data_IF_594700696010
#
_entry.id   IF_594700696010
#
_cell.length_a   1.000
_cell.length_b   1.000
_cell.length_c   1.000
_cell.angle_alpha   90.00
_cell.angle_beta   90.00
_cell.angle_gamma   90.00
#
_symmetry.space_group_name_H-M   'P 1'
#
loop_
_entity.id
_entity.type
_entity.pdbx_description
1 polymer ?
2 non-polymer ?
3 non-polymer ?
4 water ?
#
# COMPACT_ATOMS: atom_id res chain seq x y z
N UNK A 17 1.70 -3.61 -30.72
CA UNK A 17 2.04 -2.72 -29.57
C UNK A 17 1.04 -2.91 -28.41
N UNK A 18 1.06 -4.10 -27.77
CA UNK A 18 0.13 -4.41 -26.68
C UNK A 18 0.32 -3.58 -25.41
N UNK A 19 -0.79 -3.36 -24.70
CA UNK A 19 -0.79 -2.65 -23.43
C UNK A 19 -1.47 -3.49 -22.33
N UNK A 20 -1.28 -3.07 -21.09
CA UNK A 20 -1.93 -3.68 -19.94
C UNK A 20 -2.79 -2.60 -19.28
N UNK A 21 -4.04 -2.94 -18.98
CA UNK A 21 -4.93 -2.08 -18.23
C UNK A 21 -4.87 -2.53 -16.76
N UNK A 22 -4.40 -1.63 -15.88
CA UNK A 22 -4.35 -1.89 -14.44
C UNK A 22 -5.50 -1.17 -13.75
N UNK A 23 -6.14 -1.85 -12.81
CA UNK A 23 -7.31 -1.33 -12.12
C UNK A 23 -7.18 -1.53 -10.61
N UNK A 24 -7.45 -0.47 -9.87
CA UNK A 24 -7.67 -0.58 -8.44
C UNK A 24 -9.05 -0.02 -8.18
N UNK A 25 -9.97 -0.91 -7.85
CA UNK A 25 -11.36 -0.57 -7.79
C UNK A 25 -11.80 -0.46 -6.34
N UNK A 26 -11.42 0.65 -5.69
CA UNK A 26 -11.64 0.84 -4.25
C UNK A 26 -13.08 1.01 -3.81
N UNK A 27 -13.27 1.35 -2.53
CA UNK A 27 -14.62 1.46 -1.96
C UNK A 27 -15.43 2.61 -2.54
N UNK A 28 -14.73 3.68 -2.97
CA UNK A 28 -15.38 4.88 -3.52
C UNK A 28 -14.72 5.42 -4.80
N UNK A 29 -13.93 4.61 -5.48
CA UNK A 29 -13.19 5.06 -6.68
C UNK A 29 -12.65 3.91 -7.52
N UNK A 30 -12.36 4.20 -8.78
CA UNK A 30 -11.63 3.29 -9.63
C UNK A 30 -10.43 4.05 -10.19
N UNK A 31 -9.25 3.82 -9.63
CA UNK A 31 -8.01 4.31 -10.22
C UNK A 31 -7.60 3.34 -11.30
N UNK A 32 -7.18 3.85 -12.45
CA UNK A 32 -6.71 2.98 -13.52
C UNK A 32 -5.49 3.54 -14.22
N UNK A 33 -4.76 2.66 -14.90
CA UNK A 33 -3.62 3.06 -15.71
C UNK A 33 -3.45 2.10 -16.88
N UNK A 34 -2.94 2.62 -17.99
CA UNK A 34 -2.64 1.80 -19.15
C UNK A 34 -1.13 1.85 -19.39
N UNK A 35 -0.47 0.72 -19.20
CA UNK A 35 0.99 0.62 -19.35
C UNK A 35 1.33 -0.14 -20.63
N UNK A 36 2.39 0.30 -21.30
CA UNK A 36 2.89 -0.38 -22.48
C UNK A 36 3.64 -1.63 -22.06
N UNK A 37 3.43 -2.75 -22.74
CA UNK A 37 4.02 -4.02 -22.32
C UNK A 37 5.53 -4.05 -22.53
N UNK A 38 5.99 -3.47 -23.64
CA UNK A 38 7.40 -3.55 -24.03
C UNK A 38 8.29 -2.70 -23.13
N UNK A 39 7.77 -1.58 -22.64
CA UNK A 39 8.56 -0.66 -21.81
C UNK A 39 7.97 -0.40 -20.40
N UNK A 40 6.72 -0.81 -20.17
CA UNK A 40 6.03 -0.61 -18.87
C UNK A 40 5.73 0.86 -18.52
N UNK A 41 5.78 1.73 -19.54
CA UNK A 41 5.49 3.17 -19.38
C UNK A 41 3.99 3.43 -19.32
N UNK A 42 3.57 4.41 -18.54
CA UNK A 42 2.16 4.81 -18.52
C UNK A 42 1.79 5.63 -19.77
N UNK A 43 0.81 5.14 -20.53
CA UNK A 43 0.27 5.85 -21.69
C UNK A 43 -1.00 6.61 -21.33
N UNK A 44 -1.72 6.13 -20.32
CA UNK A 44 -2.95 6.76 -19.87
C UNK A 44 -3.15 6.44 -18.40
N UNK A 45 -3.74 7.38 -17.67
CA UNK A 45 -4.07 7.17 -16.26
C UNK A 45 -5.34 7.94 -15.97
N UNK A 46 -5.93 7.69 -14.81
CA UNK A 46 -7.16 8.37 -14.43
C UNK A 46 -7.77 7.85 -13.14
N UNK A 47 -8.87 8.46 -12.73
CA UNK A 47 -9.60 8.08 -11.52
C UNK A 47 -11.09 8.40 -11.64
N UNK A 48 -11.91 7.35 -11.75
CA UNK A 48 -13.35 7.47 -11.53
C UNK A 48 -13.56 7.64 -10.02
N UNK A 49 -14.36 8.62 -9.62
CA UNK A 49 -14.44 9.02 -8.20
C UNK A 49 -15.88 9.40 -7.80
N UNK A 50 -16.18 9.28 -6.51
CA UNK A 50 -17.53 9.50 -6.00
C UNK A 50 -18.46 8.35 -6.36
N UNK A 51 -17.94 7.13 -6.26
CA UNK A 51 -18.67 5.93 -6.69
C UNK A 51 -19.85 5.58 -5.78
N UNK A 52 -20.90 5.01 -6.38
CA UNK A 52 -22.17 4.71 -5.70
C UNK A 52 -22.87 5.97 -5.15
N UNK A 53 -22.57 7.14 -5.74
CA UNK A 53 -23.06 8.44 -5.25
C UNK A 53 -23.73 9.24 -6.37
N UNK A 54 -24.42 10.31 -5.98
CA UNK A 54 -25.12 11.19 -6.92
C UNK A 54 -24.16 11.97 -7.82
N UNK A 55 -23.09 12.49 -7.22
CA UNK A 55 -22.06 13.24 -7.96
C UNK A 55 -20.83 12.39 -8.27
N UNK A 56 -20.93 11.58 -9.33
CA UNK A 56 -19.83 10.69 -9.76
C UNK A 56 -19.18 11.22 -11.04
N UNK A 57 -17.84 11.26 -11.06
CA UNK A 57 -17.10 11.80 -12.21
C UNK A 57 -15.83 11.01 -12.57
N UNK A 58 -15.26 11.33 -13.73
CA UNK A 58 -14.15 10.56 -14.31
C UNK A 58 -13.07 11.53 -14.85
N UNK A 59 -12.01 11.73 -14.09
CA UNK A 59 -10.94 12.66 -14.46
C UNK A 59 -9.69 11.96 -14.99
N UNK A 60 -9.60 11.82 -16.31
CA UNK A 60 -8.41 11.26 -16.95
C UNK A 60 -7.30 12.30 -17.02
N UNK A 61 -6.13 11.99 -16.45
CA UNK A 61 -4.97 12.90 -16.46
C UNK A 61 -5.25 14.28 -15.86
N UNK A 62 -6.31 14.39 -15.04
CA UNK A 62 -6.79 15.68 -14.53
C UNK A 62 -7.06 16.69 -15.64
N UNK A 63 -7.80 16.26 -16.67
CA UNK A 63 -7.95 17.06 -17.90
C UNK A 63 -9.39 17.49 -18.21
N UNK A 64 -10.35 16.61 -17.95
CA UNK A 64 -11.75 16.93 -18.21
C UNK A 64 -12.68 16.17 -17.28
N UNK A 65 -12.79 16.60 -16.01
CA UNK A 65 -13.69 15.99 -15.02
C UNK A 65 -15.10 15.74 -15.56
N UNK A 66 -15.23 14.67 -16.35
CA UNK A 66 -16.48 14.32 -17.01
C UNK A 66 -17.48 13.77 -16.01
N UNK A 67 -18.64 14.42 -15.91
CA UNK A 67 -19.69 13.99 -14.98
C UNK A 67 -20.30 12.65 -15.41
N UNK A 68 -20.54 11.79 -14.43
CA UNK A 68 -21.13 10.47 -14.63
C UNK A 68 -22.10 10.19 -13.49
N UNK A 69 -22.98 11.17 -13.24
CA UNK A 69 -23.88 11.16 -12.08
C UNK A 69 -24.64 9.85 -11.92
N UNK A 70 -24.70 9.35 -10.67
CA UNK A 70 -25.42 8.12 -10.34
C UNK A 70 -24.97 6.94 -11.23
N UNK A 71 -23.73 6.49 -11.02
CA UNK A 71 -23.12 5.43 -11.83
C UNK A 71 -22.53 4.33 -10.95
N UNK A 72 -22.78 3.08 -11.32
CA UNK A 72 -22.23 1.92 -10.61
C UNK A 72 -20.76 1.64 -11.01
N UNK A 73 -20.18 0.58 -10.45
CA UNK A 73 -18.80 0.19 -10.77
C UNK A 73 -18.61 -0.22 -12.24
N UNK A 74 -19.64 -0.81 -12.86
CA UNK A 74 -19.56 -1.18 -14.27
C UNK A 74 -19.74 0.01 -15.20
N UNK A 75 -20.53 1.00 -14.78
CA UNK A 75 -20.73 2.22 -15.55
C UNK A 75 -19.43 2.99 -15.67
N UNK A 76 -18.74 3.14 -14.53
CA UNK A 76 -17.44 3.80 -14.48
C UNK A 76 -16.43 3.17 -15.43
N UNK A 77 -16.37 1.85 -15.44
CA UNK A 77 -15.44 1.13 -16.31
C UNK A 77 -15.89 1.12 -17.76
N UNK A 78 -17.20 1.13 -18.00
CA UNK A 78 -17.74 1.26 -19.35
C UNK A 78 -17.45 2.66 -19.91
N UNK A 79 -17.43 3.67 -19.04
CA UNK A 79 -16.97 5.00 -19.39
C UNK A 79 -15.51 4.92 -19.84
N UNK A 80 -14.67 4.41 -18.94
CA UNK A 80 -13.24 4.25 -19.17
C UNK A 80 -12.97 3.40 -20.42
N UNK A 81 -13.75 2.34 -20.61
CA UNK A 81 -13.58 1.46 -21.77
C UNK A 81 -13.73 2.23 -23.09
N UNK A 82 -14.67 3.18 -23.10
CA UNK A 82 -14.91 4.02 -24.28
C UNK A 82 -13.76 4.98 -24.52
N UNK A 83 -13.24 5.58 -23.43
CA UNK A 83 -12.10 6.50 -23.52
C UNK A 83 -10.85 5.83 -24.10
N UNK A 84 -10.65 4.56 -23.80
CA UNK A 84 -9.60 3.78 -24.44
C UNK A 84 -9.91 3.59 -25.92
N UNK A 85 -11.18 3.40 -26.25
CA UNK A 85 -11.61 3.21 -27.65
C UNK A 85 -11.56 4.52 -28.46
N UNK A 86 -11.84 5.64 -27.80
CA UNK A 86 -11.70 6.96 -28.40
C UNK A 86 -10.24 7.25 -28.77
N UNK A 87 -9.32 6.53 -28.13
CA UNK A 87 -7.89 6.69 -28.37
C UNK A 87 -7.30 5.45 -29.04
N UNK A 88 -8.14 4.64 -29.66
CA UNK A 88 -7.73 3.40 -30.32
C UNK A 88 -6.83 2.52 -29.44
N UNK A 89 -7.04 2.55 -28.12
CA UNK A 89 -6.27 1.72 -27.19
C UNK A 89 -6.95 0.37 -26.93
N UNK A 90 -8.29 0.37 -26.91
CA UNK A 90 -9.10 -0.82 -26.60
C UNK A 90 -8.61 -2.10 -27.28
N UNK A 91 -8.13 -1.99 -28.51
CA UNK A 91 -7.72 -3.18 -29.28
C UNK A 91 -6.26 -3.60 -29.04
N UNK A 92 -5.53 -2.86 -28.22
CA UNK A 92 -4.17 -3.26 -27.82
C UNK A 92 -4.10 -3.77 -26.37
N UNK A 93 -5.22 -3.73 -25.67
CA UNK A 93 -5.33 -4.29 -24.33
C UNK A 93 -5.16 -5.82 -24.37
N UNK A 94 -3.91 -6.29 -24.21
CA UNK A 94 -3.59 -7.72 -24.20
C UNK A 94 -3.82 -8.39 -22.83
N UNK A 95 -3.80 -7.57 -21.78
CA UNK A 95 -3.84 -8.06 -20.39
C UNK A 95 -4.56 -7.05 -19.49
N UNK A 96 -5.28 -7.53 -18.48
CA UNK A 96 -5.85 -6.67 -17.46
C UNK A 96 -5.40 -7.12 -16.07
N UNK A 97 -4.90 -6.17 -15.27
CA UNK A 97 -4.45 -6.44 -13.91
C UNK A 97 -5.40 -5.83 -12.89
N UNK A 98 -5.81 -6.64 -11.92
CA UNK A 98 -6.69 -6.18 -10.85
C UNK A 98 -5.95 -6.19 -9.52
N UNK A 99 -6.03 -5.08 -8.80
CA UNK A 99 -5.54 -5.00 -7.44
C UNK A 99 -6.62 -5.50 -6.49
N UNK A 100 -6.24 -6.50 -5.67
CA UNK A 100 -7.16 -7.06 -4.70
C UNK A 100 -6.69 -6.65 -3.31
N UNK A 101 -7.64 -6.22 -2.48
CA UNK A 101 -7.33 -5.75 -1.13
C UNK A 101 -6.79 -6.88 -0.23
N UNK A 102 -7.50 -8.02 -0.22
CA UNK A 102 -7.26 -9.10 0.74
C UNK A 102 -7.35 -10.48 0.08
N UNK A 103 -6.30 -11.27 0.23
CA UNK A 103 -6.31 -12.64 -0.28
C UNK A 103 -6.36 -13.74 0.78
N UNK A 104 -6.68 -13.38 2.02
CA UNK A 104 -6.63 -14.29 3.16
C UNK A 104 -5.37 -15.17 3.10
N UNK A 105 -5.55 -16.45 3.42
CA UNK A 105 -4.46 -17.43 3.31
C UNK A 105 -4.48 -18.18 1.99
N UNK A 106 -5.44 -17.89 1.13
CA UNK A 106 -5.59 -18.65 -0.12
C UNK A 106 -4.61 -18.20 -1.20
N UNK A 107 -4.22 -16.93 -1.17
CA UNK A 107 -3.37 -16.39 -2.22
C UNK A 107 -1.97 -16.01 -1.72
N UNK A 108 -0.98 -16.63 -2.34
CA UNK A 108 0.42 -16.44 -1.97
C UNK A 108 1.20 -15.85 -3.15
N UNK A 109 0.52 -15.67 -4.29
CA UNK A 109 1.10 -15.08 -5.49
C UNK A 109 -0.02 -14.60 -6.43
N UNK A 110 0.37 -13.94 -7.52
CA UNK A 110 -0.60 -13.44 -8.49
C UNK A 110 -1.09 -14.57 -9.38
N UNK A 111 -2.35 -14.48 -9.79
CA UNK A 111 -3.03 -15.57 -10.49
C UNK A 111 -3.84 -15.07 -11.69
N UNK A 112 -3.92 -15.90 -12.73
CA UNK A 112 -4.85 -15.70 -13.84
C UNK A 112 -6.25 -15.89 -13.29
N UNK A 113 -7.11 -14.89 -13.48
CA UNK A 113 -8.46 -14.93 -12.94
C UNK A 113 -9.34 -15.94 -13.70
N UNK A 114 -9.91 -16.87 -12.94
CA UNK A 114 -10.83 -17.90 -13.45
C UNK A 114 -12.01 -17.96 -12.48
N UNK A 115 -13.01 -18.79 -12.79
CA UNK A 115 -14.14 -19.00 -11.88
C UNK A 115 -13.72 -19.43 -10.47
N UNK A 116 -12.68 -20.24 -10.39
CA UNK A 116 -12.14 -20.68 -9.09
C UNK A 116 -11.62 -19.49 -8.30
N UNK A 117 -10.85 -18.64 -8.95
CA UNK A 117 -10.23 -17.47 -8.30
C UNK A 117 -11.33 -16.56 -7.79
N UNK A 118 -12.38 -16.38 -8.58
CA UNK A 118 -13.49 -15.52 -8.18
C UNK A 118 -14.14 -16.04 -6.91
N UNK A 119 -14.46 -17.33 -6.91
CA UNK A 119 -15.04 -17.99 -5.73
C UNK A 119 -14.17 -17.82 -4.48
N UNK A 120 -12.87 -17.97 -4.67
CA UNK A 120 -11.88 -17.89 -3.59
C UNK A 120 -11.68 -16.47 -3.05
N UNK A 121 -11.65 -15.49 -3.94
CA UNK A 121 -11.68 -14.08 -3.53
C UNK A 121 -12.97 -13.78 -2.77
N UNK A 122 -14.06 -14.40 -3.22
CA UNK A 122 -15.36 -14.24 -2.56
C UNK A 122 -15.36 -14.89 -1.16
N UNK A 123 -14.66 -16.02 -1.03
CA UNK A 123 -14.51 -16.72 0.27
C UNK A 123 -13.73 -15.91 1.30
N UNK A 124 -12.67 -15.24 0.85
CA UNK A 124 -11.83 -14.40 1.75
C UNK A 124 -12.40 -13.01 2.00
N UNK A 125 -13.48 -12.66 1.29
CA UNK A 125 -14.05 -11.31 1.36
C UNK A 125 -14.53 -10.84 2.73
N UNK A 126 -15.05 -11.75 3.57
CA UNK A 126 -15.40 -11.33 4.92
C UNK A 126 -14.26 -10.68 5.71
N UNK A 127 -13.00 -10.98 5.35
CA UNK A 127 -11.83 -10.37 5.99
C UNK A 127 -11.63 -8.90 5.62
N UNK A 128 -12.15 -8.47 4.47
CA UNK A 128 -12.09 -7.06 4.08
C UNK A 128 -13.30 -6.72 3.20
N UNK A 129 -14.51 -6.71 3.79
CA UNK A 129 -15.76 -6.74 3.02
C UNK A 129 -16.00 -5.53 2.14
N UNK A 130 -15.85 -4.33 2.70
CA UNK A 130 -16.00 -3.11 1.92
C UNK A 130 -15.17 -3.21 0.65
N UNK A 131 -13.87 -3.40 0.86
CA UNK A 131 -12.87 -3.28 -0.19
C UNK A 131 -12.86 -4.45 -1.16
N UNK A 132 -13.04 -5.68 -0.66
CA UNK A 132 -13.06 -6.84 -1.53
C UNK A 132 -14.29 -6.93 -2.43
N UNK A 133 -15.45 -6.53 -1.91
CA UNK A 133 -16.66 -6.56 -2.71
C UNK A 133 -16.62 -5.50 -3.83
N UNK A 134 -15.84 -4.44 -3.62
CA UNK A 134 -15.56 -3.46 -4.68
C UNK A 134 -14.54 -3.99 -5.70
N UNK A 135 -13.58 -4.80 -5.25
CA UNK A 135 -12.64 -5.46 -6.17
C UNK A 135 -13.38 -6.41 -7.10
N UNK A 136 -14.27 -7.22 -6.53
CA UNK A 136 -15.10 -8.16 -7.31
C UNK A 136 -16.07 -7.42 -8.25
N UNK A 137 -16.60 -6.30 -7.78
CA UNK A 137 -17.42 -5.44 -8.64
C UNK A 137 -16.61 -5.01 -9.86
N UNK A 138 -15.33 -4.69 -9.64
CA UNK A 138 -14.43 -4.32 -10.72
C UNK A 138 -14.03 -5.46 -11.66
N UNK A 139 -13.81 -6.66 -11.13
CA UNK A 139 -13.52 -7.83 -11.96
C UNK A 139 -14.74 -8.17 -12.84
N UNK A 140 -15.93 -8.14 -12.22
CA UNK A 140 -17.20 -8.39 -12.91
C UNK A 140 -17.36 -7.49 -14.13
N UNK A 141 -17.20 -6.18 -13.91
CA UNK A 141 -17.23 -5.16 -14.97
C UNK A 141 -16.20 -5.42 -16.07
N UNK A 142 -14.95 -5.59 -15.68
CA UNK A 142 -13.86 -5.82 -16.64
C UNK A 142 -14.05 -7.10 -17.47
N UNK A 143 -14.60 -8.15 -16.84
CA UNK A 143 -14.78 -9.44 -17.52
C UNK A 143 -15.81 -9.30 -18.63
N UNK A 144 -16.91 -8.62 -18.30
CA UNK A 144 -17.93 -8.24 -19.28
C UNK A 144 -17.31 -7.47 -20.46
N UNK A 145 -16.72 -6.32 -20.14
CA UNK A 145 -16.24 -5.36 -21.15
C UNK A 145 -14.99 -5.81 -21.94
N UNK A 146 -14.32 -6.87 -21.49
CA UNK A 146 -13.11 -7.39 -22.16
C UNK A 146 -13.06 -8.93 -22.06
N UNK A 147 -13.97 -9.61 -22.76
CA UNK A 147 -14.16 -11.07 -22.61
C UNK A 147 -13.05 -11.95 -23.19
N UNK A 148 -12.39 -11.52 -24.27
CA UNK A 148 -11.28 -12.28 -24.84
C UNK A 148 -9.92 -11.87 -24.25
N UNK A 149 -9.93 -11.07 -23.18
CA UNK A 149 -8.68 -10.56 -22.61
C UNK A 149 -8.33 -11.34 -21.36
N UNK A 150 -7.14 -11.94 -21.36
CA UNK A 150 -6.60 -12.53 -20.15
C UNK A 150 -6.54 -11.50 -19.02
N UNK A 151 -6.92 -11.94 -17.83
CA UNK A 151 -6.96 -11.07 -16.66
C UNK A 151 -6.25 -11.72 -15.47
N UNK A 152 -5.70 -10.87 -14.61
CA UNK A 152 -4.79 -11.27 -13.55
C UNK A 152 -5.16 -10.57 -12.23
N UNK A 153 -5.17 -11.31 -11.12
CA UNK A 153 -5.42 -10.73 -9.81
C UNK A 153 -4.13 -10.66 -9.01
N UNK A 154 -3.86 -9.50 -8.42
CA UNK A 154 -2.67 -9.25 -7.62
C UNK A 154 -3.11 -8.74 -6.25
N UNK A 155 -2.72 -9.48 -5.19
CA UNK A 155 -3.28 -9.29 -3.85
C UNK A 155 -2.26 -8.58 -2.97
N UNK A 156 -2.72 -7.61 -2.18
CA UNK A 156 -1.81 -6.83 -1.32
C UNK A 156 -1.35 -7.60 -0.08
N UNK A 157 -1.96 -8.75 0.18
CA UNK A 157 -1.60 -9.60 1.31
C UNK A 157 -0.61 -10.71 0.95
N UNK A 158 -0.47 -11.01 -0.34
CA UNK A 158 0.12 -12.27 -0.75
C UNK A 158 1.61 -12.36 -0.41
N UNK A 159 2.32 -11.23 -0.52
CA UNK A 159 3.77 -11.18 -0.23
C UNK A 159 4.08 -11.50 1.24
N UNK A 160 3.12 -11.26 2.09
CA UNK A 160 3.28 -11.48 3.51
C UNK A 160 2.94 -12.90 3.92
N UNK A 161 2.55 -13.75 2.97
CA UNK A 161 2.16 -15.13 3.30
C UNK A 161 3.30 -16.06 3.73
N UNK A 162 4.53 -15.57 3.58
CA UNK A 162 5.71 -16.27 4.06
C UNK A 162 6.01 -16.01 5.54
N UNK A 163 5.16 -15.23 6.23
CA UNK A 163 5.31 -15.02 7.68
C UNK A 163 5.09 -16.33 8.43
N UNK A 164 5.98 -16.60 9.38
CA UNK A 164 5.84 -17.72 10.31
C UNK A 164 4.72 -17.43 11.33
N UNK A 165 4.15 -18.49 11.91
CA UNK A 165 3.05 -18.34 12.86
C UNK A 165 3.37 -17.43 14.06
N UNK A 166 4.60 -17.53 14.56
CA UNK A 166 5.11 -16.68 15.64
C UNK A 166 5.07 -15.21 15.28
N UNK A 167 5.25 -14.91 13.99
CA UNK A 167 5.16 -13.55 13.48
C UNK A 167 3.74 -13.12 13.11
N UNK A 168 2.82 -14.07 12.84
CA UNK A 168 1.46 -13.71 12.44
C UNK A 168 0.35 -13.99 13.45
N UNK A 169 0.65 -14.77 14.48
CA UNK A 169 -0.34 -15.05 15.51
C UNK A 169 -0.51 -13.85 16.42
N UNK A 170 -1.76 -13.63 16.83
CA UNK A 170 -2.05 -12.78 17.98
C UNK A 170 -2.04 -13.64 19.24
N UNK A 171 -1.90 -12.99 20.39
CA UNK A 171 -1.96 -13.66 21.68
C UNK A 171 -3.37 -13.92 22.16
N UNK A 172 -4.35 -13.90 21.26
CA UNK A 172 -5.72 -14.29 21.58
C UNK A 172 -5.82 -15.81 21.80
N UNK A 173 -6.92 -16.28 22.41
CA UNK A 173 -7.14 -17.73 22.45
C UNK A 173 -7.04 -18.36 21.06
N UNK A 174 -6.46 -19.55 21.00
CA UNK A 174 -6.25 -20.28 19.74
C UNK A 174 -7.53 -20.42 18.92
N UNK A 175 -8.68 -20.54 19.60
CA UNK A 175 -9.97 -20.64 18.93
C UNK A 175 -10.19 -19.55 17.88
N UNK A 176 -9.87 -18.30 18.22
CA UNK A 176 -10.06 -17.17 17.31
C UNK A 176 -9.23 -17.29 16.02
N UNK A 177 -8.08 -17.95 16.09
CA UNK A 177 -7.28 -18.21 14.89
C UNK A 177 -7.86 -19.32 14.02
N UNK A 178 -7.92 -20.53 14.57
CA UNK A 178 -8.29 -21.73 13.79
C UNK A 178 -9.74 -21.73 13.25
N UNK A 179 -10.70 -21.22 14.01
CA UNK A 179 -12.09 -21.16 13.49
C UNK A 179 -12.43 -19.84 12.77
N UNK A 180 -11.96 -18.70 13.28
CA UNK A 180 -12.29 -17.39 12.70
C UNK A 180 -11.19 -16.77 11.83
N UNK A 181 -10.05 -17.45 11.66
CA UNK A 181 -8.96 -16.93 10.81
C UNK A 181 -8.32 -15.62 11.27
N UNK A 182 -8.42 -15.32 12.55
CA UNK A 182 -7.86 -14.11 13.11
C UNK A 182 -6.35 -14.26 13.24
N UNK A 183 -5.64 -13.56 12.36
CA UNK A 183 -4.20 -13.56 12.34
C UNK A 183 -3.77 -12.27 11.63
N UNK A 184 -2.47 -11.98 11.69
CA UNK A 184 -1.92 -10.88 10.94
C UNK A 184 -1.85 -11.27 9.46
N UNK A 185 -2.30 -10.38 8.60
CA UNK A 185 -2.09 -10.53 7.18
C UNK A 185 -1.06 -9.54 6.65
N UNK A 186 -1.25 -8.26 6.98
CA UNK A 186 -0.38 -7.21 6.47
C UNK A 186 -0.78 -6.76 5.08
N UNK A 187 -0.43 -5.54 4.72
CA UNK A 187 -0.81 -4.95 3.42
C UNK A 187 0.37 -4.21 2.77
N UNK A 188 0.10 -3.42 1.73
CA UNK A 188 1.15 -2.82 0.90
C UNK A 188 2.09 -3.88 0.30
N UNK A 189 1.58 -5.10 0.11
CA UNK A 189 2.41 -6.23 -0.32
C UNK A 189 3.04 -6.04 -1.68
N UNK A 190 2.27 -5.49 -2.60
CA UNK A 190 2.74 -5.18 -3.96
C UNK A 190 3.83 -4.11 -3.94
N UNK A 191 3.65 -3.06 -3.14
CA UNK A 191 4.69 -2.04 -2.97
C UNK A 191 5.96 -2.62 -2.33
N UNK A 192 5.78 -3.29 -1.19
CA UNK A 192 6.91 -3.90 -0.45
C UNK A 192 7.71 -4.87 -1.29
N UNK A 193 6.99 -5.64 -2.10
CA UNK A 193 7.59 -6.57 -3.03
C UNK A 193 8.34 -5.83 -4.13
N UNK A 194 7.63 -4.95 -4.82
CA UNK A 194 8.25 -4.15 -5.86
C UNK A 194 9.52 -3.46 -5.33
N UNK A 195 9.37 -2.69 -4.24
CA UNK A 195 10.47 -1.87 -3.72
C UNK A 195 11.66 -2.70 -3.25
N UNK A 196 11.39 -3.83 -2.61
CA UNK A 196 12.47 -4.74 -2.20
C UNK A 196 13.19 -5.33 -3.43
N UNK A 197 12.46 -5.76 -4.47
CA UNK A 197 13.14 -6.23 -5.68
C UNK A 197 14.08 -5.16 -6.25
N UNK A 198 13.61 -3.91 -6.28
CA UNK A 198 14.43 -2.79 -6.80
C UNK A 198 15.66 -2.47 -5.93
N UNK A 199 15.52 -2.68 -4.62
CA UNK A 199 16.63 -2.42 -3.66
C UNK A 199 17.81 -3.35 -3.87
N UNK A 200 17.56 -4.59 -4.28
CA UNK A 200 18.64 -5.54 -4.51
C UNK A 200 19.56 -5.05 -5.63
N UNK A 201 18.99 -4.36 -6.61
CA UNK A 201 19.78 -3.76 -7.68
C UNK A 201 20.54 -2.51 -7.22
N UNK A 202 19.79 -1.55 -6.69
CA UNK A 202 20.35 -0.28 -6.19
C UNK A 202 21.49 -0.47 -5.20
N UNK A 203 21.33 -1.43 -4.29
CA UNK A 203 22.25 -1.66 -3.20
C UNK A 203 23.29 -2.75 -3.50
N UNK A 204 23.19 -3.35 -4.69
CA UNK A 204 24.03 -4.46 -5.10
C UNK A 204 24.06 -5.53 -4.00
N UNK A 205 22.88 -6.07 -3.72
CA UNK A 205 22.71 -7.14 -2.73
C UNK A 205 22.34 -8.43 -3.42
N UNK A 206 22.74 -9.55 -2.83
CA UNK A 206 22.23 -10.83 -3.24
C UNK A 206 20.93 -11.03 -2.49
N UNK A 207 19.83 -11.14 -3.24
CA UNK A 207 18.51 -11.35 -2.67
C UNK A 207 18.50 -12.45 -1.59
N UNK A 208 19.13 -13.58 -1.91
CA UNK A 208 19.09 -14.79 -1.08
C UNK A 208 19.99 -14.74 0.16
N UNK A 209 20.87 -13.75 0.25
CA UNK A 209 21.60 -13.46 1.49
C UNK A 209 21.52 -11.96 1.79
N UNK A 210 20.36 -11.52 2.27
CA UNK A 210 20.06 -10.09 2.42
C UNK A 210 19.02 -9.83 3.53
N UNK A 211 19.06 -8.61 4.08
CA UNK A 211 18.09 -8.17 5.09
C UNK A 211 17.71 -6.70 4.94
N UNK A 212 16.44 -6.46 4.60
CA UNK A 212 15.92 -5.13 4.31
C UNK A 212 14.75 -4.79 5.22
N UNK A 213 14.61 -3.50 5.51
CA UNK A 213 13.37 -2.95 6.04
C UNK A 213 12.87 -1.94 5.03
N UNK A 214 11.62 -2.09 4.64
CA UNK A 214 10.97 -1.16 3.75
C UNK A 214 9.90 -0.40 4.54
N UNK A 215 9.97 0.94 4.53
CA UNK A 215 8.98 1.81 5.15
C UNK A 215 8.10 2.42 4.07
N UNK A 216 6.94 1.81 3.83
CA UNK A 216 5.96 2.36 2.92
C UNK A 216 5.17 3.40 3.70
N UNK A 217 5.43 4.67 3.38
CA UNK A 217 4.86 5.79 4.11
C UNK A 217 4.04 6.65 3.16
N UNK A 218 2.74 6.39 3.13
CA UNK A 218 1.79 7.22 2.42
C UNK A 218 0.68 7.63 3.38
N UNK A 219 -0.54 7.72 2.86
CA UNK A 219 -1.70 8.00 3.68
C UNK A 219 -1.92 6.85 4.62
N UNK A 220 -1.85 5.63 4.08
CA UNK A 220 -1.73 4.42 4.87
C UNK A 220 -0.25 4.14 4.95
N UNK A 221 0.20 3.50 6.03
CA UNK A 221 1.63 3.32 6.27
C UNK A 221 1.97 1.99 6.98
N UNK A 222 3.01 1.31 6.48
CA UNK A 222 3.44 0.04 7.06
C UNK A 222 4.92 -0.24 6.82
N UNK A 223 5.49 -1.04 7.72
CA UNK A 223 6.86 -1.51 7.62
C UNK A 223 6.82 -2.99 7.21
N UNK A 224 7.89 -3.44 6.56
CA UNK A 224 8.05 -4.83 6.18
C UNK A 224 9.51 -5.19 6.31
N UNK A 225 9.79 -6.27 7.05
CA UNK A 225 11.11 -6.89 7.09
C UNK A 225 11.21 -7.96 6.00
N UNK A 226 12.19 -7.84 5.11
CA UNK A 226 12.33 -8.78 4.00
C UNK A 226 13.66 -9.48 4.13
N UNK A 227 13.61 -10.74 4.55
CA UNK A 227 14.79 -11.55 4.79
C UNK A 227 14.95 -12.52 3.63
N UNK A 228 16.10 -12.47 2.99
CA UNK A 228 16.42 -13.34 1.85
C UNK A 228 15.34 -13.36 0.73
N UNK A 229 14.83 -12.17 0.42
CA UNK A 229 13.78 -12.02 -0.60
C UNK A 229 12.36 -12.26 -0.12
N UNK A 230 12.18 -12.65 1.14
CA UNK A 230 10.88 -13.05 1.67
C UNK A 230 10.42 -12.14 2.83
N UNK A 231 9.16 -11.73 2.82
CA UNK A 231 8.59 -11.03 3.97
C UNK A 231 8.58 -11.91 5.20
N UNK A 232 9.17 -11.43 6.29
CA UNK A 232 9.19 -12.19 7.56
C UNK A 232 8.54 -11.45 8.74
N UNK A 233 8.11 -10.20 8.50
CA UNK A 233 7.37 -9.42 9.49
C UNK A 233 6.85 -8.21 8.75
N UNK A 234 5.69 -7.72 9.16
CA UNK A 234 5.10 -6.52 8.61
C UNK A 234 4.23 -5.90 9.70
N UNK A 235 3.93 -4.60 9.58
CA UNK A 235 3.37 -3.85 10.72
C UNK A 235 1.86 -3.82 10.79
N UNK A 236 1.20 -3.81 9.62
CA UNK A 236 -0.26 -3.90 9.59
C UNK A 236 -0.72 -5.26 10.05
N UNK A 237 -2.00 -5.38 10.39
CA UNK A 237 -2.50 -6.58 11.05
C UNK A 237 -3.43 -7.42 10.19
N UNK A 238 -4.50 -7.86 10.83
CA UNK A 238 -5.63 -8.45 10.13
C UNK A 238 -6.25 -7.38 9.26
N UNK A 239 -6.22 -6.15 9.76
CA UNK A 239 -6.68 -4.97 9.07
C UNK A 239 -5.53 -3.98 8.93
N UNK A 240 -5.69 -2.95 8.09
CA UNK A 240 -4.79 -1.79 8.05
C UNK A 240 -4.65 -0.95 9.33
N UNK A 241 -5.38 -1.29 10.40
CA UNK A 241 -5.38 -0.47 11.61
C UNK A 241 -4.19 -0.70 12.57
N UNK A 242 -3.40 -1.73 12.33
CA UNK A 242 -2.29 -2.01 13.24
C UNK A 242 -0.99 -1.35 12.81
N UNK A 243 -0.14 -1.09 13.79
CA UNK A 243 1.24 -0.70 13.55
C UNK A 243 1.45 0.79 13.61
N UNK A 244 1.96 1.35 12.51
CA UNK A 244 2.31 2.76 12.43
C UNK A 244 1.10 3.66 12.58
N UNK A 245 1.34 4.82 13.18
CA UNK A 245 0.43 5.93 13.06
C UNK A 245 0.48 6.41 11.60
N UNK A 246 -0.66 6.80 11.06
CA UNK A 246 -0.76 7.21 9.66
C UNK A 246 -1.60 8.50 9.53
N UNK A 247 -2.09 8.78 8.32
CA UNK A 247 -2.80 10.02 8.05
C UNK A 247 -3.99 10.25 8.96
N UNK A 248 -4.92 9.30 8.91
CA UNK A 248 -6.12 9.34 9.75
C UNK A 248 -6.25 8.14 10.71
N UNK A 249 -5.31 7.20 10.66
CA UNK A 249 -5.34 6.00 11.51
C UNK A 249 -4.36 6.12 12.67
N UNK A 250 -4.81 5.72 13.86
CA UNK A 250 -4.04 5.83 15.11
C UNK A 250 -2.76 5.00 15.17
N UNK A 251 -2.76 3.87 14.47
CA UNK A 251 -1.74 2.84 14.63
C UNK A 251 -2.01 2.02 15.87
N UNK A 252 -0.98 1.36 16.38
CA UNK A 252 -1.09 0.56 17.61
C UNK A 252 -1.75 1.38 18.70
N UNK A 253 -2.79 0.81 19.32
CA UNK A 253 -3.49 1.44 20.44
C UNK A 253 -3.83 0.36 21.49
N UNK A 254 -3.39 0.61 22.72
CA UNK A 254 -3.75 -0.17 23.91
C UNK A 254 -5.26 -0.47 23.91
N UNK A 255 -5.61 -1.75 23.85
CA UNK A 255 -7.03 -2.18 23.90
C UNK A 255 -7.67 -1.83 25.25
N UNK A 256 -6.86 -1.82 26.31
CA UNK A 256 -7.32 -1.40 27.63
C UNK A 256 -7.70 0.07 27.66
N UNK A 257 -6.96 0.88 26.90
CA UNK A 257 -7.26 2.30 26.72
C UNK A 257 -8.59 2.47 26.01
N UNK A 258 -8.79 1.69 24.95
CA UNK A 258 -10.02 1.76 24.16
C UNK A 258 -11.22 1.32 24.96
N UNK A 259 -11.05 0.30 25.80
CA UNK A 259 -12.11 -0.17 26.70
C UNK A 259 -12.43 0.86 27.79
N UNK A 260 -11.40 1.54 28.27
CA UNK A 260 -11.54 2.58 29.28
C UNK A 260 -12.30 3.81 28.74
N UNK A 261 -11.99 4.16 27.50
CA UNK A 261 -12.70 5.24 26.79
C UNK A 261 -14.18 4.90 26.63
N UNK A 262 -14.47 3.66 26.20
CA UNK A 262 -15.85 3.18 26.03
C UNK A 262 -16.73 3.48 27.26
N UNK A 263 -16.24 3.08 28.43
CA UNK A 263 -16.94 3.29 29.71
C UNK A 263 -17.17 4.76 29.98
N UNK A 264 -16.16 5.57 29.65
CA UNK A 264 -16.14 6.97 30.03
C UNK A 264 -17.05 7.84 29.17
N UNK A 265 -17.09 7.56 27.87
CA UNK A 265 -17.81 8.39 26.89
C UNK A 265 -19.10 7.75 26.35
N UNK A 266 -19.36 6.51 26.74
CA UNK A 266 -20.53 5.78 26.26
C UNK A 266 -20.40 5.20 24.85
N UNK A 267 -19.27 5.46 24.21
CA UNK A 267 -19.04 5.02 22.83
C UNK A 267 -18.96 3.49 22.70
N UNK A 268 -19.40 3.00 21.55
CA UNK A 268 -19.34 1.57 21.24
C UNK A 268 -18.06 1.20 20.49
N UNK A 269 -17.87 -0.10 20.29
CA UNK A 269 -16.73 -0.59 19.51
C UNK A 269 -16.79 0.00 18.10
N UNK A 270 -17.98 -0.05 17.49
CA UNK A 270 -18.21 0.55 16.17
C UNK A 270 -17.83 2.01 16.12
N UNK A 271 -18.31 2.79 17.08
CA UNK A 271 -17.98 4.22 17.16
C UNK A 271 -16.47 4.42 17.20
N UNK A 272 -15.81 3.69 18.09
CA UNK A 272 -14.37 3.83 18.32
C UNK A 272 -13.56 3.31 17.14
N UNK A 273 -14.15 2.38 16.39
CA UNK A 273 -13.54 1.89 15.14
C UNK A 273 -13.42 3.03 14.15
N UNK A 274 -14.48 3.81 14.01
CA UNK A 274 -14.51 4.95 13.09
C UNK A 274 -13.49 6.02 13.49
N UNK A 275 -13.46 6.32 14.80
CA UNK A 275 -12.48 7.27 15.34
C UNK A 275 -11.05 6.84 15.01
N UNK A 276 -10.75 5.58 15.28
CA UNK A 276 -9.40 5.01 15.13
C UNK A 276 -8.97 4.99 13.65
N UNK A 277 -9.94 4.82 12.76
CA UNK A 277 -9.70 4.64 11.33
C UNK A 277 -9.78 5.95 10.53
N UNK A 278 -10.64 6.88 10.96
CA UNK A 278 -10.99 8.05 10.14
C UNK A 278 -10.67 9.41 10.75
N UNK A 279 -10.44 9.48 12.06
CA UNK A 279 -10.27 10.76 12.75
C UNK A 279 -9.00 10.86 13.58
N UNK A 280 -8.13 9.86 13.47
CA UNK A 280 -6.98 9.71 14.34
C UNK A 280 -5.73 10.05 13.53
N UNK A 281 -4.55 9.68 14.01
CA UNK A 281 -3.32 9.83 13.24
C UNK A 281 -2.80 11.25 13.20
N UNK A 282 -2.16 11.60 12.08
CA UNK A 282 -1.68 12.95 11.87
C UNK A 282 -2.84 13.95 11.99
N UNK A 283 -3.97 13.62 11.37
CA UNK A 283 -5.18 14.40 11.48
C UNK A 283 -5.55 14.54 12.95
N UNK A 284 -5.67 13.40 13.62
CA UNK A 284 -6.13 13.35 15.00
C UNK A 284 -5.30 14.16 15.97
N UNK A 285 -3.98 13.97 15.95
CA UNK A 285 -3.11 14.69 16.89
C UNK A 285 -3.03 16.19 16.57
N UNK A 286 -2.80 16.54 15.30
CA UNK A 286 -2.58 17.92 14.88
C UNK A 286 -3.82 18.80 15.00
N UNK A 287 -4.97 18.25 14.66
CA UNK A 287 -6.22 18.99 14.57
C UNK A 287 -6.32 19.84 13.30
N UNK A 288 -5.41 19.64 12.36
CA UNK A 288 -5.30 20.45 11.15
C UNK A 288 -5.57 19.64 9.89
N UNK A 289 -4.75 18.61 9.68
CA UNK A 289 -4.76 17.87 8.41
C UNK A 289 -4.09 16.50 8.54
N UNK A 290 -4.56 15.56 7.71
CA UNK A 290 -3.84 14.30 7.48
C UNK A 290 -2.65 14.50 6.53
N UNK A 291 -2.60 15.64 5.85
CA UNK A 291 -1.55 15.91 4.86
C UNK A 291 -0.24 16.33 5.52
N UNK A 292 0.85 15.64 5.20
CA UNK A 292 2.15 15.94 5.81
C UNK A 292 2.75 17.27 5.34
N UNK A 293 2.53 17.64 4.08
CA UNK A 293 2.99 18.95 3.59
C UNK A 293 2.37 20.10 4.38
N UNK A 294 1.08 19.99 4.68
CA UNK A 294 0.36 20.98 5.48
C UNK A 294 0.97 21.07 6.88
N UNK A 295 1.31 19.92 7.45
CA UNK A 295 1.82 19.85 8.80
C UNK A 295 3.29 20.26 8.91
N UNK A 296 4.08 19.95 7.89
CA UNK A 296 5.48 20.40 7.82
C UNK A 296 5.54 21.92 7.86
N UNK A 297 4.64 22.57 7.11
CA UNK A 297 4.56 24.02 7.06
C UNK A 297 3.99 24.57 8.38
N UNK A 298 2.95 23.92 8.92
CA UNK A 298 2.41 24.29 10.23
C UNK A 298 3.48 24.30 11.31
N UNK A 299 4.29 23.25 11.38
CA UNK A 299 5.40 23.20 12.35
C UNK A 299 6.35 24.35 12.10
N UNK A 300 6.73 24.53 10.83
CA UNK A 300 7.59 25.63 10.42
C UNK A 300 7.03 26.98 10.91
N UNK A 301 5.70 27.13 10.89
CA UNK A 301 5.03 28.36 11.35
C UNK A 301 4.77 28.40 12.87
N UNK A 302 5.42 27.52 13.62
CA UNK A 302 5.30 27.48 15.08
C UNK A 302 4.13 26.70 15.66
N UNK A 303 3.42 25.92 14.84
CA UNK A 303 2.28 25.13 15.33
C UNK A 303 2.77 23.94 16.18
N UNK A 304 2.29 23.83 17.41
CA UNK A 304 2.82 22.86 18.35
C UNK A 304 2.23 21.46 18.17
N UNK A 305 0.93 21.37 17.89
CA UNK A 305 0.27 20.08 17.74
C UNK A 305 0.64 19.43 16.41
N UNK A 306 0.95 20.26 15.41
CA UNK A 306 1.51 19.78 14.16
C UNK A 306 2.89 19.17 14.41
N UNK A 307 3.67 19.82 15.27
CA UNK A 307 5.02 19.35 15.60
C UNK A 307 4.97 18.04 16.38
N UNK A 308 3.99 17.91 17.27
CA UNK A 308 3.79 16.70 18.06
C UNK A 308 3.35 15.53 17.19
N UNK A 309 2.37 15.77 16.31
CA UNK A 309 1.88 14.72 15.42
C UNK A 309 3.05 14.11 14.63
N UNK A 310 3.88 14.99 14.06
CA UNK A 310 5.01 14.56 13.25
C UNK A 310 6.06 13.82 14.06
N UNK A 311 6.29 14.27 15.30
CA UNK A 311 7.30 13.67 16.17
C UNK A 311 6.85 12.29 16.65
N UNK A 312 5.57 12.23 17.01
CA UNK A 312 4.90 10.99 17.36
C UNK A 312 4.95 10.02 16.17
N UNK A 313 4.57 10.55 15.01
CA UNK A 313 4.57 9.81 13.74
C UNK A 313 5.96 9.20 13.47
N UNK A 314 6.98 10.04 13.56
CA UNK A 314 8.38 9.64 13.36
C UNK A 314 8.84 8.59 14.36
N UNK A 315 8.45 8.77 15.63
CA UNK A 315 8.88 7.92 16.74
C UNK A 315 8.32 6.50 16.60
N UNK A 316 7.08 6.39 16.13
CA UNK A 316 6.46 5.09 15.95
C UNK A 316 7.02 4.35 14.72
N UNK A 317 7.40 5.11 13.70
CA UNK A 317 8.12 4.57 12.55
C UNK A 317 9.50 4.05 12.93
N UNK A 318 10.29 4.87 13.65
CA UNK A 318 11.62 4.46 14.14
C UNK A 318 11.54 3.17 14.95
N UNK A 319 10.51 3.08 15.78
CA UNK A 319 10.34 2.00 16.75
C UNK A 319 10.01 0.69 16.07
N UNK A 320 9.13 0.75 15.07
CA UNK A 320 8.80 -0.41 14.23
C UNK A 320 9.91 -0.80 13.25
N UNK A 321 10.64 0.17 12.72
CA UNK A 321 11.74 -0.17 11.82
C UNK A 321 12.76 -1.02 12.59
N UNK A 322 13.16 -0.54 13.76
CA UNK A 322 14.09 -1.27 14.63
C UNK A 322 13.53 -2.61 15.08
N UNK A 323 12.26 -2.63 15.42
CA UNK A 323 11.59 -3.84 15.86
C UNK A 323 11.45 -4.91 14.78
N UNK A 324 11.15 -4.50 13.54
CA UNK A 324 11.10 -5.42 12.39
C UNK A 324 12.51 -5.88 12.01
N UNK A 325 13.51 -5.11 12.40
CA UNK A 325 14.91 -5.51 12.17
C UNK A 325 15.29 -6.78 12.93
N UNK A 326 14.59 -7.05 14.03
CA UNK A 326 14.84 -8.23 14.87
C UNK A 326 14.57 -9.56 14.11
N UNK A 327 13.69 -9.51 13.11
CA UNK A 327 13.41 -10.67 12.26
C UNK A 327 14.43 -10.89 11.15
N UNK A 328 15.47 -10.07 11.10
CA UNK A 328 16.55 -10.26 10.12
C UNK A 328 17.75 -10.85 10.83
N UNK A 329 18.54 -11.64 10.08
CA UNK A 329 19.85 -12.11 10.56
C UNK A 329 20.92 -11.00 10.46
N UNK A 330 20.71 -10.05 9.55
CA UNK A 330 21.61 -8.92 9.33
C UNK A 330 20.83 -7.83 8.62
N UNK A 331 21.12 -6.57 8.96
CA UNK A 331 20.45 -5.41 8.35
C UNK A 331 21.34 -4.73 7.31
N UNK A 332 20.98 -4.90 6.04
CA UNK A 332 21.75 -4.32 4.94
C UNK A 332 21.18 -2.96 4.51
N UNK A 333 19.87 -2.80 4.61
CA UNK A 333 19.23 -1.60 4.09
C UNK A 333 17.91 -1.23 4.73
N UNK A 334 17.66 0.07 4.79
CA UNK A 334 16.35 0.62 5.10
C UNK A 334 15.93 1.41 3.85
N UNK A 335 14.76 1.11 3.31
CA UNK A 335 14.26 1.75 2.11
C UNK A 335 12.98 2.52 2.43
N UNK A 336 12.94 3.79 2.06
CA UNK A 336 11.74 4.63 2.21
C UNK A 336 10.98 4.72 0.90
N UNK A 337 9.65 4.68 1.00
CA UNK A 337 8.81 4.73 -0.17
C UNK A 337 7.40 5.22 0.20
N UNK A 338 6.57 5.42 -0.83
CA UNK A 338 5.27 6.07 -0.66
C UNK A 338 5.35 7.58 -0.81
N UNK A 339 4.21 8.24 -0.84
CA UNK A 339 4.14 9.70 -0.95
C UNK A 339 4.97 10.43 0.08
N UNK A 340 4.89 9.99 1.33
CA UNK A 340 5.70 10.60 2.40
C UNK A 340 7.15 10.17 2.33
N UNK A 341 7.38 8.89 2.07
CA UNK A 341 8.74 8.36 2.10
C UNK A 341 9.58 8.78 0.91
N UNK A 342 8.92 8.99 -0.22
CA UNK A 342 9.60 9.48 -1.41
C UNK A 342 9.88 10.99 -1.38
N UNK A 343 9.04 11.75 -0.69
CA UNK A 343 9.04 13.21 -0.79
C UNK A 343 9.40 14.04 0.45
N UNK A 344 9.41 13.43 1.63
CA UNK A 344 9.67 14.19 2.86
C UNK A 344 11.13 14.13 3.31
N UNK A 345 11.90 15.14 2.94
CA UNK A 345 13.27 15.30 3.42
C UNK A 345 13.33 15.29 4.95
N UNK A 346 12.38 15.97 5.59
CA UNK A 346 12.34 16.11 7.05
C UNK A 346 12.08 14.77 7.73
N UNK A 347 10.93 14.18 7.44
CA UNK A 347 10.58 12.93 8.12
C UNK A 347 11.68 11.87 7.91
N UNK A 348 12.16 11.69 6.69
CA UNK A 348 13.26 10.74 6.48
C UNK A 348 14.43 11.02 7.44
N UNK A 349 14.89 12.27 7.48
CA UNK A 349 16.01 12.64 8.36
C UNK A 349 15.71 12.42 9.85
N UNK A 350 14.50 12.79 10.27
CA UNK A 350 14.11 12.63 11.66
C UNK A 350 14.14 11.15 12.05
N UNK A 351 13.49 10.31 11.23
CA UNK A 351 13.44 8.87 11.45
C UNK A 351 14.85 8.29 11.54
N UNK A 352 15.69 8.62 10.56
CA UNK A 352 17.07 8.10 10.52
C UNK A 352 17.90 8.57 11.70
N UNK A 353 17.66 9.80 12.16
CA UNK A 353 18.38 10.30 13.35
C UNK A 353 17.90 9.61 14.62
N UNK A 354 16.63 9.21 14.62
CA UNK A 354 16.05 8.37 15.68
C UNK A 354 16.56 6.90 15.66
N UNK A 355 17.41 6.53 14.68
CA UNK A 355 17.93 5.16 14.58
C UNK A 355 19.45 5.12 14.60
N UNK A 356 20.06 6.05 15.31
CA UNK A 356 21.50 6.08 15.46
C UNK A 356 22.02 4.86 16.18
N UNK A 357 21.15 4.26 17.01
CA UNK A 357 21.46 3.02 17.71
C UNK A 357 21.84 1.88 16.74
N UNK A 358 21.26 1.88 15.54
CA UNK A 358 21.56 0.89 14.50
C UNK A 358 22.78 1.25 13.65
N UNK A 359 23.40 2.40 13.93
CA UNK A 359 24.61 2.82 13.22
C UNK A 359 24.40 3.60 11.94
N UNK A 360 23.20 4.18 11.75
CA UNK A 360 22.89 4.93 10.53
C UNK A 360 23.53 6.32 10.53
N UNK A 361 24.00 6.73 9.36
CA UNK A 361 24.56 8.06 9.13
C UNK A 361 23.91 8.62 7.87
N UNK A 362 23.16 9.70 8.01
CA UNK A 362 22.49 10.33 6.88
C UNK A 362 23.46 11.20 6.09
N UNK A 363 23.28 11.26 4.77
CA UNK A 363 23.97 12.24 3.94
C UNK A 363 22.92 13.27 3.55
N UNK A 364 22.99 14.46 4.14
CA UNK A 364 21.90 15.43 4.04
C UNK A 364 21.81 16.07 2.65
N UNK A 365 22.94 16.25 1.96
CA UNK A 365 22.89 16.66 0.55
C UNK A 365 22.14 15.64 -0.31
N UNK A 366 22.41 14.36 -0.07
CA UNK A 366 21.66 13.29 -0.74
C UNK A 366 20.21 13.23 -0.25
N UNK A 367 19.99 13.41 1.05
CA UNK A 367 18.61 13.42 1.55
C UNK A 367 17.79 14.64 1.10
N UNK A 368 18.46 15.76 0.79
CA UNK A 368 17.78 16.99 0.35
C UNK A 368 17.13 16.88 -1.05
N UNK A 369 17.72 16.03 -1.91
CA UNK A 369 17.28 15.89 -3.29
C UNK A 369 15.79 15.51 -3.42
N UNK A 370 15.07 16.16 -4.35
CA UNK A 370 13.67 15.80 -4.58
C UNK A 370 13.49 14.43 -5.24
N UNK A 371 12.24 14.01 -5.37
CA UNK A 371 11.92 12.68 -5.85
C UNK A 371 12.25 12.48 -7.32
N UNK A 372 12.43 13.59 -8.04
CA UNK A 372 12.88 13.59 -9.46
C UNK A 372 14.16 12.79 -9.67
N UNK A 373 14.97 12.66 -8.61
CA UNK A 373 16.22 11.92 -8.67
C UNK A 373 16.04 10.40 -8.55
N UNK A 374 14.80 9.96 -8.32
CA UNK A 374 14.42 8.56 -8.39
C UNK A 374 15.08 7.68 -7.33
N UNK A 375 15.35 6.44 -7.71
CA UNK A 375 16.01 5.52 -6.82
C UNK A 375 17.38 6.09 -6.44
N UNK A 376 17.63 6.23 -5.15
CA UNK A 376 18.80 6.98 -4.68
C UNK A 376 19.18 6.61 -3.26
N UNK A 377 20.47 6.52 -3.01
CA UNK A 377 20.97 6.27 -1.67
C UNK A 377 21.07 7.60 -0.93
N UNK A 378 20.75 7.59 0.37
CA UNK A 378 20.71 8.83 1.16
C UNK A 378 21.50 8.73 2.47
N UNK A 379 22.43 7.79 2.55
CA UNK A 379 23.25 7.57 3.73
C UNK A 379 24.72 7.81 3.39
N UNK A 380 25.49 8.19 4.42
CA UNK A 380 26.92 8.40 4.28
C UNK A 380 27.64 7.07 4.13
N UNK A 381 28.95 7.12 3.88
CA UNK A 381 29.77 5.92 3.79
C UNK A 381 30.00 5.16 5.10
N UNK A 382 30.33 5.89 6.20
CA UNK A 382 30.45 5.27 7.53
C UNK A 382 29.19 4.52 8.01
N UNK A 383 28.02 4.92 7.51
CA UNK A 383 26.76 4.28 7.85
C UNK A 383 26.86 2.76 7.74
N UNK A 384 26.50 2.06 8.82
CA UNK A 384 26.56 0.60 8.87
C UNK A 384 25.42 -0.05 8.10
N UNK A 385 24.37 0.73 7.85
CA UNK A 385 23.25 0.32 7.01
C UNK A 385 23.06 1.33 5.89
N UNK A 386 22.84 0.83 4.67
CA UNK A 386 22.51 1.70 3.54
C UNK A 386 21.06 2.16 3.74
N UNK A 387 20.81 3.46 3.55
CA UNK A 387 19.46 3.99 3.50
C UNK A 387 19.22 4.50 2.10
N UNK A 388 18.01 4.27 1.59
CA UNK A 388 17.69 4.70 0.23
C UNK A 388 16.24 5.09 0.10
N UNK A 389 15.97 5.88 -0.92
CA UNK A 389 14.60 6.17 -1.31
C UNK A 389 14.43 5.44 -2.63
N UNK A 390 13.30 4.73 -2.76
CA UNK A 390 12.96 4.01 -3.97
C UNK A 390 11.48 4.26 -4.21
N UNK A 391 11.15 5.10 -5.21
CA UNK A 391 9.75 5.30 -5.57
C UNK A 391 9.02 4.00 -5.90
N UNK A 392 7.90 3.75 -5.22
CA UNK A 392 7.14 2.54 -5.50
C UNK A 392 6.39 2.67 -6.82
N UNK A 393 6.02 1.53 -7.39
CA UNK A 393 5.27 1.52 -8.66
C UNK A 393 4.40 0.27 -8.72
N UNK A 394 3.28 0.34 -8.01
CA UNK A 394 2.42 -0.81 -7.81
C UNK A 394 1.79 -1.27 -9.13
N UNK A 395 1.44 -0.28 -9.97
CA UNK A 395 0.84 -0.51 -11.26
C UNK A 395 1.80 -1.24 -12.20
N UNK A 396 3.08 -0.94 -12.06
CA UNK A 396 4.12 -1.59 -12.84
C UNK A 396 4.37 -3.00 -12.34
N UNK A 397 4.34 -3.17 -11.02
CA UNK A 397 4.49 -4.50 -10.44
C UNK A 397 3.33 -5.40 -10.89
N UNK A 398 2.12 -4.86 -10.89
CA UNK A 398 0.94 -5.60 -11.35
C UNK A 398 1.09 -5.99 -12.83
N UNK A 399 1.54 -5.04 -13.65
CA UNK A 399 1.71 -5.29 -15.09
C UNK A 399 2.79 -6.32 -15.38
N UNK A 400 3.92 -6.24 -14.67
CA UNK A 400 4.99 -7.25 -14.82
C UNK A 400 4.51 -8.66 -14.47
N UNK A 401 3.67 -8.76 -13.45
CA UNK A 401 3.04 -10.03 -13.07
C UNK A 401 2.12 -10.49 -14.19
N UNK A 402 1.36 -9.56 -14.74
CA UNK A 402 0.44 -9.82 -15.83
C UNK A 402 1.21 -10.29 -17.06
N UNK A 403 2.26 -9.55 -17.43
CA UNK A 403 3.11 -9.91 -18.57
C UNK A 403 3.63 -11.35 -18.46
N UNK A 404 4.27 -11.67 -17.33
CA UNK A 404 4.73 -13.04 -17.05
C UNK A 404 3.61 -14.07 -17.22
N UNK A 405 2.44 -13.78 -16.64
CA UNK A 405 1.30 -14.70 -16.72
C UNK A 405 0.68 -14.77 -18.12
N UNK A 406 0.97 -13.79 -18.97
CA UNK A 406 0.57 -13.84 -20.38
C UNK A 406 1.24 -14.93 -21.19
N UNK A 407 2.35 -15.47 -20.68
CA UNK A 407 3.06 -16.59 -21.30
C UNK A 407 2.59 -17.97 -20.84
N UNK A 408 1.63 -18.00 -19.91
CA UNK A 408 1.16 -19.25 -19.31
C UNK A 408 0.04 -19.91 -20.13
N UNK A 409 -0.13 -21.22 -20.00
CA UNK A 409 -1.27 -21.95 -20.62
C UNK A 409 -2.30 -22.42 -19.57
N UNK A 410 -3.50 -21.82 -19.64
CA UNK A 410 -4.61 -22.18 -18.74
C UNK A 410 -5.71 -22.92 -19.51
X LIG B 1 0.59 8.64 -1.08
X LIG B 1 1.56 7.49 -1.18
X LIG B 1 0.39 9.53 -2.29
X LIG B 1 -0.85 8.12 -0.54
X LIG B 1 -1.86 7.16 -1.40
X LIG B 1 -1.72 7.52 -2.85
X LIG B 1 -3.23 7.20 -0.75
X LIG B 1 -1.19 5.69 -1.26
X LIG B 1 -1.25 4.75 0.05
X LIG B 1 -1.08 5.63 1.27
X LIG B 1 -0.31 3.61 -0.21
X LIG B 1 -2.76 4.17 0.01
X LIG B 1 -3.50 3.49 1.25
X LIG B 1 -4.52 4.43 1.85
X LIG B 1 -2.48 2.84 2.15
X LIG B 1 1.05 9.60 0.13
X LIG B 1 0.25 10.72 0.51
X LIG B 1 1.01 11.48 1.58
X LIG B 1 2.29 11.84 1.03
X LIG B 1 0.33 12.78 2.03
X LIG B 1 0.41 12.93 3.44
X LIG B 1 1.19 13.87 1.41
X LIG B 1 1.22 15.05 2.21
X LIG B 1 2.54 13.20 1.39
X LIG B 1 3.40 13.96 0.48
X LIG B 1 3.33 14.03 -0.86
X LIG B 1 4.29 14.87 -1.34
X LIG B 1 4.98 15.34 -0.28
X LIG B 1 6.12 16.28 -0.06
X LIG B 1 6.73 16.87 -1.10
X LIG B 1 6.52 16.49 1.22
X LIG B 1 5.91 15.91 2.28
X LIG B 1 4.88 15.05 2.14
X LIG B 1 4.39 14.74 0.91
X LIG B 1 -4.33 2.33 0.50
X LIG B 1 -3.66 1.31 -0.26
X LIG B 1 -4.66 0.21 -0.58
X LIG B 1 -5.27 -0.30 0.62
X LIG B 1 -5.79 0.72 -1.46
X LIG B 1 -5.88 -0.08 -2.63
X LIG B 1 -7.05 0.63 -0.61
X LIG B 1 -8.22 0.30 -1.36
X LIG B 1 -6.67 -0.47 0.39
X LIG B 1 -7.48 -0.47 1.64
X LIG B 1 -8.04 0.59 2.26
X LIG B 1 -8.72 0.20 3.37
X LIG B 1 -8.61 -1.15 3.47
X LIG B 1 -9.08 -2.21 4.40
X LIG B 1 -9.83 -1.89 5.48
X LIG B 1 -8.74 -3.49 4.15
X LIG B 1 -8.00 -3.82 3.08
X LIG B 1 -7.53 -2.91 2.20
X LIG B 1 -7.79 -1.58 2.33
X LIG C 1 -4.03 -0.87 3.45
X LIG C 1 -2.91 -0.76 2.56
X LIG C 1 -4.64 0.50 3.70
X LIG C 1 -3.62 1.45 4.07
#
# INVERSE_FOLDING_TARGET
MRGSHHHHHHGMASNEFPVVLVINCGSSSIKFSVLDVATCDVLMAGIADGMNTENAFLSINGDKPINLAHSNYEDALKAIAFELEKRDLTDSVALIGHRIAHGGELFTQSVIITDEIIDNIRRVSPLAPLHNYANLSGIDAARHLFPAVRQVAVFDTSFHQTLAPEAYLYGLPWEYFSSLGVRRYGFHGTSHRYVSRRAYELLDLDEKDSGLIVAHLGNGASICAVRNGQSVDTSMGMTPLEGLMMGTRSGDVDFGAMAWIAKETGQTLSDLERVVNKESGLLGISGLSSDLRVLEKAWHEGHERARLAIKTFVHRIARHIAGHAASLHRLDGIIFTGGIGENSVLIRQLVIEHLGVLGLTLDVEMNKQPNSHGERIISANPSQVICAVIPTNEEKMIALDAIHLGNVKAPVEFA
B4P PA O1A O2A O3A PB O1B O2B O3B PG O1G O2G O3G PD O1D O2D O5E C5E C4E O4E C3E O3E C2E O2E C1E N9A C8A N7A C5A C6A N6A N1A C2A N3A C4A O5F C5F C4F O4F C3F O3F C2F O2F C1F N9B C8B N7B C5B C6B N6B N1B C2B N3B C4B
EDO C1 O1 C2 O2
#
